data_IF_766112625052
#
_entry.id   IF_766112625052
#
_cell.length_a   1.000
_cell.length_b   1.000
_cell.length_c   1.000
_cell.angle_alpha   90.00
_cell.angle_beta   90.00
_cell.angle_gamma   90.00
#
_symmetry.space_group_name_H-M   'P 1'
#
loop_
_entity.id
_entity.type
_entity.pdbx_description
1 polymer ?
#
# COMPACT_ATOMS: atom_id res chain seq x y z
N UNK A 1 -8.36 -12.03 -6.08
CA UNK A 1 -8.55 -10.69 -5.86
C UNK A 1 -9.36 -10.31 -4.60
N UNK A 2 -10.46 -10.21 -4.66
CA UNK A 2 -11.02 -9.51 -3.26
C UNK A 2 -10.51 -9.80 -2.04
N UNK A 3 -9.87 -10.64 -1.73
CA UNK A 3 -8.75 -11.40 -0.68
C UNK A 3 -7.93 -10.59 -0.77
N UNK A 4 -7.18 -10.28 -1.82
CA UNK A 4 -5.90 -9.49 -2.15
C UNK A 4 -6.08 -7.62 -1.32
N UNK A 5 -6.95 -7.50 -2.02
CA UNK A 5 -7.43 -5.93 -1.51
C UNK A 5 -7.90 -6.01 -0.29
N UNK A 6 -8.57 -6.62 0.23
CA UNK A 6 -9.02 -6.98 1.93
C UNK A 6 -7.75 -6.95 2.79
N UNK A 7 -6.76 -8.28 2.55
CA UNK A 7 -5.60 -7.97 3.27
C UNK A 7 -4.60 -6.74 2.91
N UNK A 8 -4.41 -6.15 1.49
CA UNK A 8 -4.37 -5.00 1.51
C UNK A 8 -4.62 -3.98 1.97
N UNK A 9 -5.91 -3.94 2.32
CA UNK A 9 -6.29 -2.80 3.47
C UNK A 9 -5.89 -3.18 5.01
N UNK A 10 -5.46 -4.02 5.07
CA UNK A 10 -5.10 -4.41 6.52
C UNK A 10 -3.90 -3.84 6.65
N UNK A 11 -2.81 -3.55 5.36
CA UNK A 11 -1.65 -3.10 5.69
C UNK A 11 -1.58 -1.17 6.10
N UNK A 12 -2.57 -0.90 5.80
CA UNK A 12 -2.53 0.58 5.73
C UNK A 12 -2.93 1.41 7.29
N UNK A 13 -2.59 1.68 7.88
CA UNK A 13 -2.35 2.68 9.12
C UNK A 13 -3.41 3.58 9.06
N UNK A 14 -3.83 4.44 10.18
CA UNK A 14 -4.31 5.43 10.35
C UNK A 14 -3.53 7.17 9.82
N UNK A 15 -2.98 6.88 9.55
CA UNK A 15 -1.77 8.13 8.96
C UNK A 15 -2.24 8.17 7.84
N UNK A 16 -2.46 6.88 7.10
CA UNK A 16 -2.51 6.71 5.38
C UNK A 16 -3.68 7.06 4.81
N UNK A 17 -4.20 7.21 3.67
CA UNK A 17 -5.16 7.94 3.11
C UNK A 17 -5.05 7.20 1.76
N UNK A 18 -6.61 6.37 1.51
CA UNK A 18 -6.97 5.31 0.69
C UNK A 18 -8.41 5.89 0.22
N UNK A 19 -8.55 5.25 -0.70
CA UNK A 19 -9.88 5.08 -1.84
C UNK A 19 -9.90 3.27 -2.90
N UNK A 20 -10.61 3.19 -2.71
CA UNK A 20 -10.62 1.91 -3.36
C UNK A 20 -11.77 2.25 -5.00
N UNK A 21 -11.24 1.66 -5.75
CA UNK A 21 -12.32 2.02 -6.72
C UNK A 21 -12.19 0.89 -8.09
N UNK A 22 -13.18 0.22 -8.66
CA UNK A 22 -13.46 -0.76 -9.56
C UNK A 22 -13.80 -0.06 -11.11
N UNK A 23 -12.92 -0.80 -12.52
CA UNK A 23 -13.25 -0.47 -13.27
C UNK A 23 -13.66 -1.57 -14.22
N UNK A 24 -14.59 -1.38 -15.25
CA UNK A 24 -14.59 -2.52 -16.71
C UNK A 24 -14.30 -1.12 -17.33
N UNK A 25 -15.57 -0.62 -18.18
CA UNK A 25 -15.64 0.19 -19.60
C UNK A 25 -15.30 1.22 -18.68
N UNK A 26 -15.82 1.94 -17.15
CA UNK A 26 -15.60 3.13 -16.46
C UNK A 26 -15.12 2.92 -15.47
N UNK A 27 -14.47 3.56 -14.94
CA UNK A 27 -14.20 3.33 -13.55
C UNK A 27 -15.10 4.10 -12.32
N UNK A 28 -15.48 3.24 -11.16
CA UNK A 28 -16.08 4.48 -10.27
C UNK A 28 -15.83 3.70 -9.13
N UNK A 29 -15.90 4.56 -7.95
CA UNK A 29 -15.72 4.02 -6.54
C UNK A 29 -16.31 2.79 -6.33
N UNK A 30 -15.75 2.22 -4.98
CA UNK A 30 -16.50 0.94 -4.67
C UNK A 30 -17.58 1.24 -3.67
N UNK A 31 -17.10 2.17 -3.15
CA UNK A 31 -18.16 2.52 -1.88
C UNK A 31 -18.53 4.07 -1.64
N UNK A 32 -19.28 4.56 -0.99
CA UNK A 32 -19.58 5.91 -0.75
C UNK A 32 -18.73 6.97 -0.45
N UNK A 33 -17.17 6.73 -0.54
CA UNK A 33 -16.57 7.88 -0.49
C UNK A 33 -16.13 8.27 -2.50
N UNK A 34 -16.24 9.15 -2.13
CA UNK A 34 -15.70 10.15 -3.45
C UNK A 34 -14.18 10.50 -3.71
N UNK A 35 -13.56 10.70 -2.53
CA UNK A 35 -12.42 10.58 -2.49
C UNK A 35 -11.20 9.93 -1.66
N UNK A 36 -10.35 10.29 -1.55
CA UNK A 36 -9.13 9.59 -0.72
C UNK A 36 -9.91 9.63 0.70
N UNK A 37 -9.83 8.81 1.48
CA UNK A 37 -10.35 9.22 3.07
C UNK A 37 -9.41 8.39 4.07
N UNK A 38 -9.11 8.75 5.25
CA UNK A 38 -8.10 8.17 6.04
C UNK A 38 -8.35 6.69 6.50
N UNK A 39 -7.38 5.86 6.41
CA UNK A 39 -7.69 4.63 6.59
C UNK A 39 -7.69 3.98 7.60
N UNK A 40 -8.56 4.34 8.95
CA UNK A 40 -9.06 4.26 9.94
C UNK A 40 -9.85 3.14 9.84
N UNK A 41 -9.97 2.12 11.00
CA UNK A 41 -10.46 0.95 10.99
C UNK A 41 -11.79 1.24 10.71
N UNK A 42 -12.58 2.03 10.80
CA UNK A 42 -14.41 2.05 10.69
C UNK A 42 -14.34 2.25 8.65
N UNK A 43 -13.39 3.26 8.49
CA UNK A 43 -13.39 3.49 7.10
C UNK A 43 -13.05 2.37 6.24
N UNK A 44 -11.79 1.56 6.83
CA UNK A 44 -11.29 -0.27 6.02
C UNK A 44 -12.67 -0.71 6.65
N UNK A 45 -13.18 -0.94 7.49
CA UNK A 45 -14.56 -2.07 7.33
C UNK A 45 -15.45 -1.69 6.11
N UNK A 46 -15.78 -0.69 5.80
CA UNK A 46 -16.66 -0.18 4.69
C UNK A 46 -16.19 -0.71 3.48
N UNK A 47 -14.71 -0.10 3.54
CA UNK A 47 -14.10 -1.11 2.13
C UNK A 47 -13.92 -2.57 1.66
N UNK A 48 -13.86 -2.97 3.03
CA UNK A 48 -13.41 -4.17 3.12
C UNK A 48 -15.20 -5.10 2.95
N UNK A 49 -16.18 -4.42 3.23
CA UNK A 49 -17.36 -5.11 3.11
C UNK A 49 -17.94 -4.63 1.53
N UNK A 50 -18.34 -3.43 1.09
CA UNK A 50 -17.78 -3.31 -0.27
C UNK A 50 -17.30 -3.64 -1.50
N UNK A 51 -15.62 -4.03 -1.03
CA UNK A 51 -14.81 -5.22 -2.09
C UNK A 51 -15.29 -6.37 -2.22
N UNK A 52 -16.53 -6.74 -0.78
CA UNK A 52 -16.72 -8.15 -1.04
C UNK A 52 -17.85 -7.88 -1.50
N UNK A 53 -18.85 -7.31 -1.73
CA UNK A 53 -19.77 -7.08 -2.66
C UNK A 53 -19.60 -7.18 -4.20
N UNK A 54 -18.78 -7.03 -5.01
CA UNK A 54 -18.45 -6.66 -6.37
C UNK A 54 -18.23 -7.59 -6.68
N UNK A 55 -18.60 -7.40 -7.95
CA UNK A 55 -19.30 -8.45 -9.40
C UNK A 55 -18.69 -8.19 -10.68
N UNK A 56 -17.60 -9.05 -11.10
CA UNK A 56 -17.08 -8.67 -12.23
C UNK A 56 -18.32 -8.87 -13.53
N UNK A 57 -18.03 -7.65 -14.28
CA UNK A 57 -19.02 -7.41 -15.14
C UNK A 57 -18.56 -6.40 -16.49
N UNK A 58 -18.40 -7.10 -17.85
CA UNK A 58 -17.86 -6.49 -19.14
C UNK A 58 -16.68 -6.52 -19.27
N UNK A 59 -16.22 -5.85 -20.37
CA UNK A 59 -14.87 -5.58 -20.25
C UNK A 59 -14.22 -4.74 -20.17
N UNK A 60 -12.55 -5.14 -19.85
CA UNK A 60 -11.71 -4.19 -19.03
C UNK A 60 -11.07 -3.22 -19.91
N UNK A 61 -11.35 -1.63 -19.14
CA UNK A 61 -10.44 -0.87 -19.96
C UNK A 61 -9.77 -0.22 -18.74
N UNK A 62 -8.19 -0.35 -18.81
CA UNK A 62 -7.22 -0.07 -18.21
C UNK A 62 -7.33 1.56 -18.38
N UNK A 63 -7.46 2.05 -19.42
CA UNK A 63 -7.46 3.66 -19.32
C UNK A 63 -8.14 4.35 -18.71
N UNK A 64 -9.36 4.43 -18.69
CA UNK A 64 -11.16 4.47 -17.68
C UNK A 64 -10.35 4.33 -16.17
N UNK A 65 -9.67 2.93 -15.73
CA UNK A 65 -9.39 2.75 -14.60
C UNK A 65 -8.33 3.74 -13.83
N UNK A 66 -6.97 4.27 -14.59
CA UNK A 66 -5.89 4.71 -14.49
C UNK A 66 -6.14 6.53 -14.40
N UNK A 67 -7.06 6.55 -15.69
CA UNK A 67 -7.79 8.18 -15.46
C UNK A 67 -7.93 8.86 -14.24
N UNK A 68 -8.72 8.02 -14.02
CA UNK A 68 -9.83 8.32 -12.64
C UNK A 68 -8.43 7.80 -11.57
N UNK A 69 -7.67 6.79 -11.28
CA UNK A 69 -6.93 6.98 -10.03
C UNK A 69 -5.82 7.95 -10.09
N UNK A 70 -5.69 8.84 -11.37
CA UNK A 70 -4.76 10.01 -11.65
C UNK A 70 -4.96 11.32 -10.91
N UNK A 71 -6.71 11.32 -11.28
CA UNK A 71 -7.60 12.52 -10.86
C UNK A 71 -7.92 12.37 -9.32
N UNK A 72 -8.31 11.20 -8.92
CA UNK A 72 -8.17 11.23 -7.17
C UNK A 72 -6.96 11.89 -6.64
N UNK A 73 -5.75 11.29 -7.05
CA UNK A 73 -4.67 12.00 -7.11
C UNK A 73 -4.31 12.92 -6.67
N UNK A 74 -4.48 13.66 -7.82
CA UNK A 74 -4.58 15.35 -7.88
C UNK A 74 -5.33 16.40 -7.10
N UNK A 75 -6.25 15.77 -6.72
CA UNK A 75 -7.92 16.55 -6.18
C UNK A 75 -6.76 17.25 -4.82
N UNK A 76 -6.39 18.40 -4.87
CA UNK A 76 -5.38 19.02 -4.16
C UNK A 76 -6.56 19.85 -2.93
N UNK A 77 -7.88 19.62 -2.94
CA UNK A 77 -9.06 20.09 -1.78
C UNK A 77 -9.28 19.66 -0.45
N UNK A 78 -8.27 18.62 -0.43
CA UNK A 78 -9.07 17.34 0.67
C UNK A 78 -7.35 17.17 1.54
N UNK A 79 -7.88 16.86 2.97
CA UNK A 79 -6.74 16.05 4.18
C UNK A 79 -6.15 15.23 3.24
N UNK A 80 -4.89 15.30 3.71
CA UNK A 80 -3.87 14.10 3.04
C UNK A 80 -3.29 13.84 3.83
N UNK A 81 -2.08 12.92 3.56
CA UNK A 81 -1.15 12.85 3.96
C UNK A 81 0.28 12.96 3.79
N UNK A 82 0.23 13.63 2.54
CA UNK A 82 0.86 14.46 1.26
C UNK A 82 2.16 13.93 1.18
N UNK A 83 2.72 12.40 1.61
CA UNK A 83 3.85 12.08 1.19
C UNK A 83 4.00 11.18 -0.03
N UNK A 84 4.12 9.70 0.34
CA UNK A 84 4.04 8.91 -0.79
C UNK A 84 2.56 8.85 -2.08
N UNK A 85 2.65 8.89 -3.13
CA UNK A 85 1.29 8.55 -3.72
C UNK A 85 1.66 7.09 -4.44
N UNK A 86 1.02 6.51 -4.45
CA UNK A 86 0.59 5.57 -5.05
C UNK A 86 -0.71 4.82 -5.56
N UNK A 87 -0.46 3.98 -7.03
CA UNK A 87 -1.66 3.21 -7.75
C UNK A 87 -0.84 1.73 -7.61
N UNK A 88 -2.07 0.94 -7.10
CA UNK A 88 -2.39 -0.21 -6.98
C UNK A 88 -2.84 -0.84 -7.74
N UNK A 89 -2.75 -1.46 -8.58
CA UNK A 89 -3.52 -2.24 -9.67
C UNK A 89 -4.18 -3.87 -9.83
N UNK A 90 -4.81 -4.74 -9.53
CA UNK A 90 -5.27 -5.57 -9.32
C UNK A 90 -5.65 -6.33 -10.00
N UNK A 91 -5.02 -7.26 -10.94
CA UNK A 91 -5.94 -7.75 -12.58
C UNK A 91 -5.54 -9.00 -12.57
N UNK A 92 -6.29 -10.28 -13.19
CA UNK A 92 -5.98 -11.55 -14.08
C UNK A 92 -5.21 -11.19 -14.99
N UNK A 93 -4.91 -10.19 -15.90
CA UNK A 93 -4.09 -10.10 -17.00
C UNK A 93 -4.22 -8.63 -18.16
N UNK A 94 -3.44 -8.47 -18.78
CA UNK A 94 -4.10 -7.63 -20.08
C UNK A 94 -3.28 -7.20 -20.63
N UNK A 95 -3.67 -7.00 -21.88
CA UNK A 95 -2.92 -6.44 -23.05
C UNK A 95 -2.48 -5.04 -23.61
N UNK A 96 -2.99 -3.82 -22.81
CA UNK A 96 -2.68 -2.73 -22.93
C UNK A 96 -1.64 -2.39 -21.79
N UNK A 97 -0.87 -1.23 -22.21
CA UNK A 97 0.24 -0.55 -21.30
C UNK A 97 -0.50 0.93 -21.51
N UNK A 98 -1.15 1.23 -21.78
CA UNK A 98 -1.47 2.74 -21.10
C UNK A 98 -1.00 3.51 -21.39
N UNK A 99 0.45 3.67 -22.47
CA UNK A 99 1.32 4.58 -22.12
C UNK A 99 1.40 6.18 -22.52
N UNK A 100 0.07 6.46 -23.10
CA UNK A 100 -0.69 7.67 -23.21
C UNK A 100 -0.59 8.22 -21.70
N UNK A 101 -1.26 7.29 -20.70
CA UNK A 101 -1.85 7.81 -19.49
C UNK A 101 -0.79 7.90 -18.33
N UNK A 102 -0.08 7.41 -18.79
CA UNK A 102 1.28 7.79 -18.12
C UNK A 102 2.45 9.13 -18.46
N UNK A 103 2.19 9.34 -19.57
CA UNK A 103 3.03 10.27 -20.10
C UNK A 103 2.18 11.33 -19.79
N UNK A 104 1.29 11.67 -19.81
CA UNK A 104 0.25 12.63 -19.51
C UNK A 104 0.02 12.82 -18.04
N UNK A 105 0.07 12.12 -17.21
CA UNK A 105 -0.39 12.37 -15.71
C UNK A 105 0.75 11.90 -14.87
N UNK A 106 2.00 11.26 -14.78
CA UNK A 106 2.98 10.97 -14.25
C UNK A 106 4.38 11.27 -14.55
N UNK A 107 4.52 11.53 -16.25
CA UNK A 107 6.05 11.50 -16.57
C UNK A 107 6.27 13.39 -17.43
N UNK A 108 7.33 13.66 -17.04
CA UNK A 108 8.70 13.06 -16.38
C UNK A 108 9.04 12.61 -15.27
N UNK A 109 8.26 13.23 -14.32
CA UNK A 109 8.89 13.19 -13.35
C UNK A 109 8.42 11.85 -12.25
N UNK A 110 7.44 11.49 -12.57
CA UNK A 110 7.28 9.87 -12.23
C UNK A 110 7.01 10.02 -10.32
N UNK A 111 6.02 11.04 -10.22
CA UNK A 111 5.73 11.19 -8.71
C UNK A 111 4.84 10.26 -8.05
N UNK A 112 4.18 9.43 -8.40
CA UNK A 112 3.14 8.62 -8.34
C UNK A 112 4.10 7.41 -8.71
N UNK A 113 3.86 6.01 -7.79
CA UNK A 113 4.46 5.05 -7.90
C UNK A 113 3.51 3.94 -8.48
N UNK A 114 3.52 2.94 -9.33
CA UNK A 114 2.24 2.18 -9.70
C UNK A 114 2.74 0.52 -9.20
N UNK A 115 1.74 -0.27 -8.85
CA UNK A 115 2.29 -1.46 -8.82
C UNK A 115 1.06 -2.32 -9.62
N UNK A 116 1.63 -3.06 -9.55
CA UNK A 116 0.22 -4.49 -10.59
C UNK A 116 0.87 -5.50 -9.92
N UNK A 117 -0.41 -6.48 -9.34
CA UNK A 117 -0.51 -7.44 -9.50
C UNK A 117 -1.34 -8.20 -9.93
N UNK A 118 -0.95 -9.52 -10.82
CA UNK A 118 -1.30 -10.41 -11.32
C UNK A 118 -1.88 -11.45 -10.37
N UNK A 119 -3.69 -11.64 -10.35
CA UNK A 119 -4.03 -12.25 -9.47
C UNK A 119 -3.97 -13.68 -9.97
N UNK A 120 -4.34 -15.04 -9.57
CA UNK A 120 -4.83 -16.02 -9.93
C UNK A 120 -4.51 -17.08 -10.79
N UNK A 121 -5.07 -18.13 -11.42
CA UNK A 121 -4.26 -18.71 -12.43
C UNK A 121 -4.27 -18.39 -13.65
N UNK A 122 -3.45 -17.84 -14.73
CA UNK A 122 -3.99 -17.22 -16.29
C UNK A 122 -2.91 -17.55 -16.84
N UNK A 123 -3.49 -17.72 -18.19
CA UNK A 123 -2.29 -17.76 -19.62
C UNK A 123 -2.47 -16.11 -20.17
N UNK A 124 -2.46 -15.12 -19.82
CA UNK A 124 -2.52 -14.18 -20.19
C UNK A 124 -1.61 -13.32 -20.09
N UNK A 125 -1.07 -12.74 -21.09
CA UNK A 125 0.01 -11.93 -20.71
C UNK A 125 -0.03 -10.45 -20.02
N UNK A 126 1.55 -11.21 -18.63
CA UNK A 126 1.68 -10.17 -17.98
C UNK A 126 2.70 -9.23 -18.15
N UNK A 127 3.36 -9.09 -19.59
CA UNK A 127 4.39 -8.00 -19.87
C UNK A 127 4.02 -6.60 -19.87
N UNK A 128 2.53 -6.74 -20.28
CA UNK A 128 2.11 -4.98 -19.56
C UNK A 128 2.13 -4.61 -18.49
N UNK A 129 1.73 -5.41 -17.45
CA UNK A 129 1.55 -5.08 -16.19
C UNK A 129 2.87 -4.99 -15.62
N UNK A 130 3.75 -5.57 -15.91
CA UNK A 130 5.69 -5.61 -15.77
C UNK A 130 5.86 -3.97 -16.30
N UNK A 131 5.60 -3.94 -17.45
CA UNK A 131 6.17 -2.87 -17.93
C UNK A 131 5.59 -1.53 -17.32
N UNK A 132 4.30 -1.63 -16.69
CA UNK A 132 3.89 -0.55 -15.99
C UNK A 132 4.38 -0.36 -14.52
N UNK A 133 4.52 -1.50 -14.24
CA UNK A 133 5.44 -0.96 -12.76
C UNK A 133 6.35 -0.66 -12.96
N UNK A 134 7.66 -1.36 -13.65
CA UNK A 134 8.78 -0.76 -14.11
C UNK A 134 8.97 0.73 -14.62
N UNK A 135 8.09 1.23 -15.36
CA UNK A 135 7.75 2.72 -15.90
C UNK A 135 7.39 3.58 -14.96
N UNK A 136 6.86 3.01 -14.08
CA UNK A 136 6.63 4.10 -13.08
C UNK A 136 7.09 4.26 -11.36
N UNK A 137 8.35 3.70 -11.49
CA UNK A 137 9.02 3.29 -9.79
C UNK A 137 8.45 2.41 -8.87
N UNK A 138 7.83 1.37 -9.27
CA UNK A 138 6.86 0.59 -9.05
C UNK A 138 7.56 -0.96 -9.32
N UNK A 139 6.74 -1.95 -8.86
CA UNK A 139 6.92 -3.56 -8.53
C UNK A 139 5.55 -4.28 -9.21
N UNK A 140 5.95 -5.36 -9.84
CA UNK A 140 5.14 -6.00 -9.94
C UNK A 140 4.74 -7.63 -8.99
N UNK A 141 3.80 -7.96 -8.76
CA UNK A 141 3.47 -9.30 -7.97
C UNK A 141 2.90 -9.85 -8.62
N UNK A 142 3.04 -11.28 -8.42
CA UNK A 142 2.41 -12.45 -8.80
C UNK A 142 1.66 -13.06 -7.34
N UNK A 143 0.09 -13.48 -7.71
CA UNK A 143 -0.59 -14.07 -6.64
C UNK A 143 -1.13 -15.18 -7.00
N UNK A 144 -0.39 -16.30 -7.16
CA UNK A 144 -0.97 -17.71 -7.96
C UNK A 144 -2.33 -17.92 -6.90
N UNK A 145 -2.54 -17.93 -5.76
CA UNK A 145 -3.14 -18.52 -4.85
C UNK A 145 -3.32 -17.71 -3.39
N UNK A 146 -4.43 -18.13 -2.80
CA UNK A 146 -4.91 -17.74 -1.38
C UNK A 146 -3.26 -17.35 -0.27
N UNK A 147 -2.41 -18.53 -0.11
CA UNK A 147 -1.70 -19.24 0.09
C UNK A 147 -0.34 -17.45 0.24
N UNK A 148 -0.49 -17.37 -1.41
CA UNK A 148 0.96 -16.23 -1.61
C UNK A 148 0.38 -14.89 -1.20
N UNK A 149 -1.10 -14.97 -1.04
CA UNK A 149 -1.58 -12.77 -0.47
C UNK A 149 -1.06 -12.76 0.25
N UNK A 150 -0.29 -13.44 1.27
CA UNK A 150 -0.46 -12.57 2.58
C UNK A 150 1.47 -11.62 2.71
N UNK A 151 2.23 -12.70 2.07
CA UNK A 151 3.45 -12.66 1.90
C UNK A 151 3.55 -11.12 0.47
N UNK A 152 3.09 -11.77 -0.66
CA UNK A 152 3.08 -10.19 -1.86
C UNK A 152 2.23 -8.97 -1.40
N UNK A 153 1.20 -9.23 -0.02
CA UNK A 153 0.66 -7.64 -0.47
C UNK A 153 1.23 -7.16 1.05
N UNK A 154 2.61 -7.44 1.34
CA UNK A 154 3.65 -6.74 2.30
C UNK A 154 4.75 -6.60 1.87
N UNK A 155 5.23 -7.21 0.81
CA UNK A 155 6.10 -7.13 0.00
C UNK A 155 6.53 -5.78 -0.20
N UNK A 156 5.56 -4.80 -0.16
CA UNK A 156 5.45 -3.58 -1.27
C UNK A 156 5.72 -2.50 -0.64
N UNK A 157 5.95 -2.45 0.76
CA UNK A 157 6.70 -1.68 1.85
C UNK A 157 8.69 -2.28 1.79
N UNK A 158 9.01 -3.23 1.10
CA UNK A 158 10.24 -2.96 1.01
C UNK A 158 10.85 -2.09 -0.34
N UNK A 159 9.63 -1.82 -1.38
CA UNK A 159 9.70 -1.15 -2.37
C UNK A 159 9.70 0.33 -2.26
N UNK A 160 9.02 0.65 -1.60
CA UNK A 160 8.90 1.80 -0.28
C UNK A 160 9.53 2.31 0.47
N UNK A 161 10.53 1.08 1.41
CA UNK A 161 11.55 1.81 2.37
C UNK A 161 12.77 2.05 1.26
N UNK A 162 12.74 1.84 -0.09
CA UNK A 162 14.38 2.03 -0.61
C UNK A 162 14.81 3.55 -0.61
N UNK A 163 13.66 5.07 -0.55
CA UNK A 163 14.26 5.95 -0.43
C UNK A 163 14.97 5.96 0.90
N UNK A 164 14.21 5.60 1.92
CA UNK A 164 15.05 5.74 3.60
C UNK A 164 15.61 5.34 3.78
N UNK A 165 16.36 4.11 2.91
CA UNK A 165 17.78 4.00 2.90
C UNK A 165 18.77 4.70 2.00
N UNK A 166 18.39 5.30 1.31
CA UNK A 166 19.25 6.08 0.59
C UNK A 166 19.46 7.63 1.40
N UNK A 167 18.84 7.77 2.65
CA UNK A 167 18.30 9.02 3.15
C UNK A 167 19.27 8.59 4.42
N UNK A 168 19.78 7.51 5.06
CA UNK A 168 20.95 7.16 5.46
C UNK A 168 20.40 7.60 6.91
N UNK A 169 21.24 8.61 8.08
CA UNK A 169 21.22 8.07 9.52
C UNK A 169 19.82 9.51 9.12
N UNK A 170 19.35 10.28 8.61
CA UNK A 170 18.24 11.33 8.83
C UNK A 170 17.16 10.43 8.50
N UNK A 171 17.58 9.00 8.21
CA UNK A 171 15.57 8.15 8.03
C UNK A 171 16.10 7.57 9.44
N UNK A 172 17.02 7.09 10.14
CA UNK A 172 17.55 6.56 11.70
C UNK A 172 16.15 8.02 12.75
N UNK A 173 15.03 7.30 12.63
CA UNK A 173 14.02 8.39 13.61
C UNK A 173 13.26 7.18 14.27
N UNK A 174 13.46 7.05 15.75
CA UNK A 174 11.78 6.65 16.08
C UNK A 174 10.74 6.86 16.20
N UNK A 175 9.64 5.89 15.54
CA UNK A 175 8.82 6.06 15.86
C UNK A 175 8.12 5.40 16.47
N UNK A 176 6.83 5.78 17.48
CA UNK A 176 6.09 5.15 18.21
C UNK A 176 4.60 5.09 17.28
N UNK A 177 4.15 3.87 17.93
CA UNK A 177 3.44 3.15 16.96
C UNK A 177 1.80 3.83 18.51
N UNK A 178 0.42 3.72 17.30
CA UNK A 178 -0.57 3.58 18.63
C UNK A 178 -0.55 2.91 19.38
N UNK A 179 -1.55 2.96 20.37
CA UNK A 179 -1.95 1.98 21.80
C UNK A 179 -2.70 0.68 20.88
N UNK A 180 -1.75 -0.83 21.12
CA UNK A 180 -2.20 -1.58 21.04
C UNK A 180 -2.30 -2.85 21.98
N UNK A 181 -3.24 -3.81 21.22
CA UNK A 181 -3.01 -5.07 22.65
C UNK A 181 -1.90 -6.24 22.41
N UNK A 182 -1.06 -6.11 23.36
CA UNK A 182 0.55 -7.03 23.21
C UNK A 182 -0.28 -8.19 23.01
N UNK A 183 0.70 -9.17 21.69
CA UNK A 183 0.48 -10.48 21.37
C UNK A 183 0.87 -11.61 22.08
N UNK A 184 1.50 -10.72 23.32
CA UNK A 184 1.97 -11.83 24.50
C UNK A 184 0.90 -11.60 25.84
N UNK A 185 -0.06 -10.70 25.24
CA UNK A 185 -1.19 -11.05 26.62
C UNK A 185 -0.66 -10.24 28.00
N UNK A 186 0.59 -9.23 27.78
CA UNK A 186 0.89 -7.46 28.64
C UNK A 186 -0.30 -6.80 28.65
N UNK A 187 -0.96 -6.58 27.92
CA UNK A 187 -2.40 -5.72 27.83
C UNK A 187 -1.92 -4.35 27.03
N UNK A 188 -2.39 -3.36 26.86
CA UNK A 188 -2.37 -2.29 26.05
C UNK A 188 -0.45 -1.43 26.34
N UNK A 189 0.11 -1.64 25.11
CA UNK A 189 1.38 -0.81 25.58
C UNK A 189 1.76 -0.11 23.84
N UNK A 190 2.96 0.60 23.77
CA UNK A 190 2.98 1.43 22.42
C UNK A 190 4.22 0.79 22.28
N UNK A 191 5.10 0.61 21.17
CA UNK A 191 5.97 0.57 20.95
C UNK A 191 6.99 1.34 19.91
N UNK A 192 7.64 2.01 20.54
CA UNK A 192 9.43 2.52 19.25
C UNK A 192 10.41 1.55 18.83
N UNK A 193 9.84 2.26 17.67
CA UNK A 193 10.26 1.18 16.43
C UNK A 193 11.36 2.38 15.54
N UNK A 194 12.54 1.77 15.44
CA UNK A 194 14.02 2.63 14.38
C UNK A 194 14.40 1.12 13.55
N UNK A 195 14.61 2.16 12.01
CA UNK A 195 14.81 0.83 10.93
C UNK A 195 16.22 0.89 11.22
N UNK A 196 16.62 -0.50 10.82
CA UNK A 196 18.35 -0.62 10.41
C UNK A 196 17.88 -1.14 8.93
N UNK A 197 19.61 -0.46 8.45
CA UNK A 197 20.09 -0.78 7.20
C UNK A 197 21.22 -1.50 6.92
N UNK A 198 20.87 -2.45 5.97
CA UNK A 198 21.87 -3.52 5.92
C UNK A 198 23.04 -2.61 4.83
N UNK A 199 24.38 -2.43 5.39
CA UNK A 199 25.19 -1.15 4.77
C UNK A 199 26.31 -2.37 4.07
N UNK A 200 26.35 -3.45 3.78
CA UNK A 200 27.38 -4.43 3.26
C UNK A 200 27.41 -3.99 1.54
N UNK A 201 29.06 -3.27 1.63
CA UNK A 201 29.48 -2.49 0.62
C UNK A 201 29.71 -3.83 -0.10
N UNK A 202 29.33 -3.39 -1.62
CA UNK A 202 29.87 -4.40 -2.84
C UNK A 202 31.12 -3.82 -3.48
N UNK A 203 32.53 -4.11 -3.23
CA UNK A 203 33.49 -3.38 -4.06
C UNK A 203 33.09 -3.08 -5.84
N UNK A 204 32.39 -3.29 -5.87
CA UNK A 204 31.52 -3.54 -7.71
C UNK A 204 30.71 -2.64 -7.61
N UNK A 205 30.84 -0.98 -8.27
CA UNK A 205 29.71 -0.07 -8.08
C UNK A 205 29.52 0.17 -7.07
N UNK A 206 29.50 1.97 -7.12
CA UNK A 206 29.19 2.49 -6.34
C UNK A 206 27.24 2.37 -6.23
N UNK A 207 27.14 1.42 -5.79
CA UNK A 207 25.62 1.93 -5.30
C UNK A 207 25.12 0.94 -3.92
N UNK A 208 25.55 1.80 -2.96
CA UNK A 208 25.11 1.48 -1.70
C UNK A 208 23.37 1.21 -1.45
N UNK A 209 22.32 0.40 -1.38
CA UNK A 209 21.51 0.57 -0.95
C UNK A 209 20.58 0.15 -2.58
N UNK A 210 20.43 -0.83 -3.42
CA UNK A 210 19.00 -1.63 -4.22
C UNK A 210 18.72 -2.89 -3.63
N UNK A 211 19.10 -3.26 -2.78
CA UNK A 211 18.70 -4.39 -1.56
C UNK A 211 18.42 -4.35 -0.35
N UNK A 212 18.29 -3.05 0.14
CA UNK A 212 18.61 -3.25 1.62
C UNK A 212 16.59 -3.16 2.03
N UNK A 213 16.04 -4.26 2.56
CA UNK A 213 14.34 -4.04 3.11
C UNK A 213 14.70 -3.32 4.38
N UNK A 214 14.14 -2.16 4.97
CA UNK A 214 14.86 -1.67 6.52
C UNK A 214 13.97 -2.57 7.01
N UNK A 215 13.93 -3.21 7.69
CA UNK A 215 14.44 -4.48 9.25
C UNK A 215 13.62 -3.24 10.56
N UNK A 216 12.46 -3.30 10.63
CA UNK A 216 12.28 -2.64 12.03
C UNK A 216 12.73 -3.68 13.12
N UNK A 217 13.89 -2.69 13.75
CA UNK A 217 13.97 -3.11 15.46
C UNK A 217 13.02 -1.83 16.35
N UNK A 218 12.54 -3.54 16.64
CA UNK A 218 11.76 -2.90 18.31
C UNK A 218 12.80 -2.43 19.04
N UNK A 219 12.76 -0.68 19.68
CA UNK A 219 13.60 -0.08 21.11
C UNK A 219 13.20 -0.88 22.55
N UNK A 220 11.57 -1.10 22.42
CA UNK A 220 10.94 -1.52 23.40
C UNK A 220 9.56 -1.09 23.60
N UNK A 221 8.51 -2.12 24.41
CA UNK A 221 7.48 -1.55 24.60
C UNK A 221 6.98 -0.80 25.84
N UNK A 222 6.24 0.38 25.65
CA UNK A 222 6.27 1.12 26.94
C UNK A 222 4.63 0.50 27.11
N UNK A 223 4.59 -0.03 28.62
CA UNK A 223 3.32 -0.19 29.24
C UNK A 223 2.94 0.96 30.06
N UNK A 224 2.11 1.80 29.65
CA UNK A 224 1.51 2.52 30.73
C UNK A 224 0.10 3.00 31.33
N UNK A 225 -0.13 2.07 32.23
CA UNK A 225 -1.66 2.74 32.78
C UNK A 225 -1.94 3.29 34.00
N UNK A 226 -3.07 4.16 33.91
CA UNK A 226 -3.50 4.79 35.48
C UNK A 226 -4.99 3.70 35.51
N UNK A 227 -4.99 2.81 36.84
CA UNK A 227 -5.75 1.96 36.95
C UNK A 227 -6.80 2.92 37.73
N UNK A 228 -7.49 3.12 37.33
CA UNK A 228 -9.14 3.60 37.38
C UNK A 228 -9.90 2.81 38.51
N UNK A 229 -10.02 2.73 39.90
CA UNK A 229 -11.05 1.60 40.39
C UNK A 229 -12.20 2.34 40.33
N UNK A 230 -12.87 1.86 39.12
CA UNK A 230 -14.27 2.06 39.85
C UNK A 230 -15.02 1.25 40.67
N UNK A 231 -15.07 2.04 42.03
CA UNK A 231 -16.15 1.88 42.85
C UNK A 231 -17.21 1.33 42.00
N UNK A 232 -17.97 0.27 41.91
CA UNK A 232 -19.64 -0.08 42.10
C UNK A 232 -19.97 0.14 43.30
N UNK A 233 -20.89 1.34 43.29
CA UNK A 233 -21.56 1.91 43.97
C UNK A 233 -22.94 0.18 43.91
N UNK A 234 -23.04 -0.30 45.36
CA UNK A 234 -23.61 -1.10 46.05
C UNK A 234 -25.48 -0.18 46.23
#
# INVERSE_FOLDING_TARGET
>A
MKTSVYEMLDTLSDDDYVNVASFNEKAKPVSCFKHLVQANIRNKKVFKEDVQGMVAKGTTDYKAGFEYAFDQLQNSNITRANCNKMIMMFTDGGEDRVQDVFEKYNWPNKTVRVFTFSVGQHNYDVTPLQWMACANKGYYFEIPSIGAIRINTQEYLDVLGRPMVLAGNRAKQVQWTNVYQDALGLGLVVTGTLPVFNLTEDSSDRKVGDSAAPALAALGALVWGHYGVRKVPW
#
